data_IF_498836293721
#
_entry.id   IF_498836293721
#
_cell.length_a   1.000
_cell.length_b   1.000
_cell.length_c   1.000
_cell.angle_alpha   90.00
_cell.angle_beta   90.00
_cell.angle_gamma   90.00
#
_symmetry.space_group_name_H-M   'P 1'
#
loop_
_entity.id
_entity.type
_entity.pdbx_description
1 polymer ?
#
# COMPACT_ATOMS: atom_id res chain seq x y z
N UNK A 1 3.42 60.01 10.93
CA UNK A 1 2.89 59.34 9.69
C UNK A 1 4.62 58.38 10.41
N UNK A 2 4.58 57.08 10.75
CA UNK A 2 5.34 56.15 11.44
C UNK A 2 5.19 54.80 10.20
N UNK A 3 6.40 54.84 9.77
CA UNK A 3 6.74 53.86 9.48
C UNK A 3 7.93 52.67 9.11
N UNK A 4 8.11 51.63 10.24
CA UNK A 4 9.58 51.00 9.70
C UNK A 4 8.84 49.50 10.22
N UNK A 5 9.24 48.77 9.18
CA UNK A 5 9.56 47.61 8.98
C UNK A 5 10.29 46.91 9.60
N UNK A 6 9.70 45.68 10.60
CA UNK A 6 10.60 44.62 11.18
C UNK A 6 10.67 43.42 10.87
N UNK A 7 11.45 42.95 9.82
CA UNK A 7 11.66 41.45 9.51
C UNK A 7 11.78 40.42 11.11
N UNK A 8 11.11 39.75 11.83
CA UNK A 8 11.48 38.67 12.66
C UNK A 8 11.64 37.42 12.37
N UNK A 9 13.53 37.10 12.17
CA UNK A 9 14.05 36.10 12.43
C UNK A 9 13.36 34.85 13.30
N UNK A 10 13.11 33.46 13.30
CA UNK A 10 13.19 32.69 13.71
C UNK A 10 13.79 32.12 14.44
N UNK A 11 14.38 31.69 15.55
CA UNK A 11 15.71 31.01 16.11
C UNK A 11 15.28 29.99 16.65
N UNK A 12 16.10 28.78 16.58
CA UNK A 12 15.84 27.39 16.69
C UNK A 12 16.43 27.12 18.27
N UNK A 13 15.64 27.31 19.51
CA UNK A 13 16.23 27.43 20.85
C UNK A 13 15.44 26.20 21.59
N UNK A 14 14.46 25.77 21.54
CA UNK A 14 12.92 25.24 21.83
C UNK A 14 13.50 23.44 21.91
N UNK A 15 14.42 23.26 20.94
CA UNK A 15 14.67 21.47 20.63
C UNK A 15 15.34 20.96 21.78
N UNK A 16 16.14 21.13 22.56
CA UNK A 16 17.30 20.31 23.48
C UNK A 16 17.03 20.67 24.98
N UNK A 17 15.81 20.89 25.73
CA UNK A 17 15.69 20.84 27.20
C UNK A 17 14.58 19.75 27.25
N UNK A 18 13.86 19.25 26.73
CA UNK A 18 13.12 17.86 26.82
C UNK A 18 13.50 16.46 26.40
N UNK A 19 15.11 16.16 26.16
CA UNK A 19 15.38 14.38 26.24
C UNK A 19 16.48 14.51 27.07
N UNK A 20 17.15 15.22 28.09
CA UNK A 20 17.52 15.33 29.30
C UNK A 20 16.66 14.82 30.72
N UNK A 21 15.40 14.85 30.45
CA UNK A 21 14.65 14.51 31.67
C UNK A 21 14.24 12.84 31.75
N UNK A 22 14.60 12.10 30.70
CA UNK A 22 13.86 10.93 30.94
C UNK A 22 15.28 9.75 30.77
N UNK A 23 16.31 10.03 31.02
CA UNK A 23 17.49 9.25 30.93
C UNK A 23 17.98 8.76 32.85
N UNK A 24 17.50 9.37 33.81
CA UNK A 24 17.62 9.38 34.81
C UNK A 24 17.06 8.35 36.09
N UNK A 25 15.87 7.80 35.32
CA UNK A 25 14.31 7.18 35.84
C UNK A 25 14.89 5.47 36.07
N UNK A 26 16.00 5.09 35.52
CA UNK A 26 16.13 3.73 35.48
C UNK A 26 17.44 3.14 36.05
N UNK A 27 18.57 3.68 37.22
CA UNK A 27 19.78 2.82 37.76
C UNK A 27 19.56 3.24 38.94
N UNK A 28 19.04 2.64 39.86
CA UNK A 28 19.28 2.45 41.24
C UNK A 28 18.14 1.43 42.41
N UNK A 29 18.80 0.40 42.02
CA UNK A 29 18.31 -0.56 43.88
C UNK A 29 19.49 -1.99 43.78
N UNK A 30 20.63 -1.71 44.26
CA UNK A 30 21.66 -2.89 43.98
C UNK A 30 20.51 -4.27 45.24
N UNK A 31 21.41 -5.44 44.67
CA UNK A 31 22.01 -6.25 46.11
C UNK A 31 22.65 -7.51 45.46
N UNK A 32 23.93 -7.29 45.86
CA UNK A 32 25.13 -8.25 45.46
C UNK A 32 24.87 -9.10 47.44
N UNK A 33 25.86 -10.31 47.60
CA UNK A 33 26.91 -10.55 47.84
C UNK A 33 27.70 -11.88 47.78
N UNK A 34 29.53 -12.37 48.03
CA UNK A 34 29.82 -12.47 48.63
C UNK A 34 30.88 -13.12 47.55
N UNK A 35 32.16 -13.84 48.03
CA UNK A 35 33.57 -13.11 47.78
C UNK A 35 34.61 -14.70 47.33
N UNK A 36 35.91 -14.24 46.76
CA UNK A 36 36.87 -14.78 47.24
C UNK A 36 37.90 -15.34 46.03
N UNK A 37 39.03 -14.34 45.88
CA UNK A 37 40.34 -14.63 45.78
C UNK A 37 41.52 -14.15 44.90
N UNK A 38 42.16 -13.47 45.51
CA UNK A 38 43.80 -13.00 45.12
C UNK A 38 44.61 -12.71 43.82
N UNK A 39 44.89 -11.69 43.58
CA UNK A 39 45.93 -11.30 43.72
C UNK A 39 47.03 -10.10 42.74
N UNK A 40 47.22 -9.15 43.41
CA UNK A 40 47.99 -7.82 43.83
C UNK A 40 49.01 -8.09 43.39
N UNK A 41 50.70 -7.22 42.76
CA UNK A 41 50.26 -5.60 41.97
C UNK A 41 51.27 -6.04 41.01
N UNK A 42 51.32 -4.70 39.86
CA UNK A 42 51.60 -3.44 40.26
C UNK A 42 51.04 -2.63 38.77
N UNK A 43 51.35 -1.63 39.71
CA UNK A 43 51.41 -0.16 38.56
C UNK A 43 53.00 0.36 37.85
N UNK A 44 52.34 0.94 37.00
CA UNK A 44 53.59 2.26 36.48
C UNK A 44 52.82 3.29 35.69
N UNK A 45 53.10 4.28 36.13
CA UNK A 45 52.54 5.59 35.63
C UNK A 45 52.58 6.23 34.07
N UNK A 46 52.27 6.80 33.99
CA UNK A 46 51.23 7.37 32.57
C UNK A 46 52.88 7.48 31.28
N UNK A 47 52.42 7.36 29.74
CA UNK A 47 52.97 8.22 29.07
C UNK A 47 51.65 9.13 28.21
N UNK A 48 51.93 9.97 28.07
CA UNK A 48 51.00 10.81 27.40
C UNK A 48 50.80 10.76 25.82
N UNK A 49 49.97 10.43 24.85
CA UNK A 49 49.82 11.27 23.36
C UNK A 49 50.22 10.46 22.49
N UNK A 50 48.89 10.15 22.03
CA UNK A 50 48.72 9.32 20.55
C UNK A 50 47.46 9.27 20.31
N UNK A 51 46.51 10.06 19.11
CA UNK A 51 45.37 9.91 18.45
C UNK A 51 44.82 8.06 18.79
N UNK A 52 44.02 7.98 19.41
CA UNK A 52 43.26 6.85 18.80
C UNK A 52 42.57 7.26 17.68
N UNK A 53 43.07 6.66 16.17
CA UNK A 53 42.33 6.10 15.59
C UNK A 53 41.55 4.84 15.70
N UNK A 54 40.30 4.53 15.98
CA UNK A 54 39.71 3.48 16.16
C UNK A 54 39.86 2.49 15.11
N UNK A 55 40.52 1.88 14.28
CA UNK A 55 40.19 1.35 13.23
C UNK A 55 39.13 0.09 13.69
N UNK A 56 37.61 0.29 13.12
CA UNK A 56 36.73 -0.67 13.92
C UNK A 56 37.25 -2.29 12.99
N UNK A 57 37.98 -3.20 13.05
CA UNK A 57 38.35 -4.58 12.08
C UNK A 57 37.06 -5.30 12.59
N UNK A 58 35.83 -4.43 11.65
CA UNK A 58 35.10 -5.44 11.39
C UNK A 58 35.68 -6.83 11.14
N UNK A 59 35.77 -8.03 11.58
CA UNK A 59 36.15 -9.41 11.76
C UNK A 59 35.06 -10.18 10.51
N UNK A 60 35.09 -10.20 9.68
CA UNK A 60 34.90 -11.45 8.77
C UNK A 60 33.19 -11.76 8.98
N UNK A 61 32.75 -10.89 7.76
CA UNK A 61 31.96 -11.60 7.19
C UNK A 61 31.19 -13.02 7.43
N UNK A 62 30.76 -13.69 8.11
CA UNK A 62 29.45 -14.97 7.97
C UNK A 62 28.79 -14.24 6.49
N UNK A 63 29.30 -14.02 5.53
CA UNK A 63 28.97 -14.25 4.22
C UNK A 63 28.49 -15.52 3.81
N UNK A 64 27.26 -15.88 4.33
CA UNK A 64 27.35 -17.59 3.50
C UNK A 64 27.46 -17.80 2.28
N UNK A 65 27.85 -18.48 1.80
CA UNK A 65 27.90 -18.71 0.53
C UNK A 65 26.65 -19.64 -0.24
N UNK A 66 26.39 -18.90 -1.14
CA UNK A 66 25.39 -19.21 -1.60
C UNK A 66 23.97 -19.32 -0.73
N UNK A 67 23.52 -17.99 -1.06
CA UNK A 67 22.29 -17.57 -1.47
C UNK A 67 22.38 -16.49 -2.20
N UNK A 68 22.00 -17.14 -3.18
CA UNK A 68 21.49 -16.61 -4.56
C UNK A 68 19.92 -16.73 -4.28
N UNK A 69 20.14 -15.40 -3.68
CA UNK A 69 18.26 -14.55 -3.87
C UNK A 69 18.21 -14.82 -5.32
N UNK A 70 17.92 -15.76 -5.88
CA UNK A 70 17.23 -15.74 -7.44
C UNK A 70 16.38 -14.38 -7.11
N UNK A 71 16.16 -13.40 -8.27
CA UNK A 71 15.28 -12.55 -7.98
C UNK A 71 13.53 -13.70 -9.00
N UNK A 72 13.94 -15.38 -8.37
CA UNK A 72 12.33 -16.04 -8.22
C UNK A 72 11.31 -15.75 -7.54
N UNK A 73 11.25 -14.70 -6.69
CA UNK A 73 10.13 -14.69 -5.79
C UNK A 73 8.93 -14.23 -7.15
N UNK A 74 7.71 -15.35 -7.00
CA UNK A 74 7.30 -14.99 -7.93
C UNK A 74 5.99 -13.39 -7.80
N UNK A 75 5.93 -12.81 -8.88
CA UNK A 75 5.58 -11.89 -9.06
C UNK A 75 3.70 -11.86 -8.26
N UNK A 76 3.58 -11.59 -6.97
CA UNK A 76 2.71 -11.99 -5.95
C UNK A 76 1.57 -11.72 -6.51
N UNK A 77 0.64 -13.44 -6.75
CA UNK A 77 -0.65 -13.76 -7.11
C UNK A 77 -0.76 -13.84 -8.91
N UNK A 78 -0.15 -15.46 -9.51
CA UNK A 78 -1.08 -15.83 -10.37
C UNK A 78 -2.13 -16.74 -9.99
N UNK A 79 -3.05 -16.08 -10.19
CA UNK A 79 -4.54 -16.58 -9.94
C UNK A 79 -4.83 -17.61 -10.29
N UNK A 80 -4.87 -18.67 -10.42
CA UNK A 80 -5.20 -19.67 -10.65
C UNK A 80 -6.91 -19.76 -11.66
N UNK A 81 -7.18 -19.10 -11.42
CA UNK A 81 -8.37 -18.81 -12.31
C UNK A 81 -8.30 -18.25 -13.07
N UNK A 82 -7.30 -17.28 -13.28
CA UNK A 82 -7.16 -16.67 -15.17
C UNK A 82 -5.61 -18.05 -15.68
N UNK A 83 -5.72 -18.79 -15.03
CA UNK A 83 -4.77 -20.21 -16.04
C UNK A 83 -5.70 -20.83 -16.25
N UNK A 84 -6.81 -21.21 -16.27
CA UNK A 84 -8.15 -22.52 -16.69
C UNK A 84 -8.25 -21.74 -18.00
N UNK A 85 -8.43 -22.98 -18.91
CA UNK A 85 -9.09 -22.54 -20.42
C UNK A 85 -10.46 -21.87 -19.88
N UNK A 86 -10.71 -21.72 -21.45
CA UNK A 86 -12.59 -21.07 -21.56
C UNK A 86 -13.38 -22.55 -21.59
N UNK A 87 -14.22 -22.56 -20.89
CA UNK A 87 -15.35 -23.63 -20.96
C UNK A 87 -17.01 -23.08 -21.14
N UNK A 88 -17.50 -23.77 -22.63
CA UNK A 88 -18.63 -23.69 -23.09
C UNK A 88 -19.71 -23.96 -22.20
N UNK A 89 -19.18 -25.70 -21.66
CA UNK A 89 -20.13 -26.20 -21.00
C UNK A 89 -21.11 -26.76 -22.13
N UNK A 90 -22.39 -27.94 -21.39
CA UNK A 90 -22.68 -28.48 -22.27
C UNK A 90 -24.47 -27.74 -22.47
N UNK A 91 -24.42 -27.05 -21.98
CA UNK A 91 -26.28 -26.37 -21.96
C UNK A 91 -26.34 -25.49 -23.45
N UNK A 92 -27.19 -25.28 -23.77
CA UNK A 92 -27.11 -24.79 -25.67
C UNK A 92 -27.38 -22.72 -25.69
N UNK A 93 -27.45 -22.12 -24.52
CA UNK A 93 -27.27 -20.42 -24.21
C UNK A 93 -26.84 -20.39 -25.25
N UNK A 94 -26.43 -18.92 -25.66
CA UNK A 94 -25.70 -17.97 -26.04
C UNK A 94 -25.42 -17.24 -25.39
N UNK A 95 -24.90 -17.38 -24.35
CA UNK A 95 -24.57 -15.80 -23.25
C UNK A 95 -23.34 -15.89 -23.76
N UNK A 96 -23.17 -14.07 -23.49
CA UNK A 96 -22.42 -13.26 -23.99
C UNK A 96 -21.04 -13.28 -22.44
N UNK A 97 -19.62 -13.55 -22.93
CA UNK A 97 -18.74 -13.84 -21.29
C UNK A 97 -17.50 -13.51 -22.13
N UNK A 98 -16.83 -13.04 -21.30
CA UNK A 98 -14.91 -13.02 -20.94
C UNK A 98 -14.46 -13.81 -20.31
N UNK A 99 -13.06 -14.23 -20.91
CA UNK A 99 -12.36 -15.39 -20.20
C UNK A 99 -11.18 -14.56 -20.57
N UNK A 100 -9.82 -14.72 -19.48
CA UNK A 100 -8.53 -14.73 -19.96
C UNK A 100 -7.87 -16.06 -20.54
N UNK A 101 -7.48 -15.37 -21.51
CA UNK A 101 -6.57 -15.95 -22.21
C UNK A 101 -5.16 -16.12 -22.36
N UNK A 102 -4.40 -17.27 -21.60
CA UNK A 102 -3.15 -16.77 -21.29
C UNK A 102 -2.03 -16.97 -22.34
N UNK A 103 -2.53 -17.68 -23.30
CA UNK A 103 -1.66 -17.49 -25.09
C UNK A 103 -1.28 -15.82 -25.41
N UNK A 104 -2.38 -15.18 -25.18
CA UNK A 104 -2.48 -14.08 -25.98
C UNK A 104 -2.49 -12.88 -24.87
N UNK A 105 -1.98 -12.90 -23.61
CA UNK A 105 -2.32 -12.38 -22.39
C UNK A 105 -3.28 -11.73 -21.90
N UNK A 106 -4.23 -11.54 -22.57
CA UNK A 106 -5.63 -10.78 -23.15
C UNK A 106 -6.82 -11.23 -22.90
N UNK A 107 -7.85 -10.83 -21.83
CA UNK A 107 -9.60 -10.99 -21.62
C UNK A 107 -10.08 -11.09 -23.13
N UNK A 108 -10.19 -12.25 -23.85
CA UNK A 108 -11.43 -12.06 -24.72
C UNK A 108 -12.51 -12.45 -24.41
N UNK A 109 -13.53 -11.98 -25.79
CA UNK A 109 -14.92 -12.63 -25.50
C UNK A 109 -15.20 -14.41 -26.06
N UNK A 110 -16.27 -15.11 -25.11
CA UNK A 110 -16.92 -16.50 -26.22
C UNK A 110 -18.07 -16.44 -25.55
N UNK A 111 -18.84 -17.51 -25.76
CA UNK A 111 -20.08 -17.98 -25.66
C UNK A 111 -20.03 -18.56 -24.65
N UNK A 112 -20.95 -18.43 -23.16
CA UNK A 112 -20.96 -19.37 -22.57
C UNK A 112 -22.26 -20.40 -22.92
N UNK A 113 -22.38 -21.56 -22.71
CA UNK A 113 -23.64 -22.21 -22.65
C UNK A 113 -24.59 -22.09 -21.74
N UNK A 114 -24.56 -21.49 -20.62
CA UNK A 114 -25.29 -21.53 -19.24
C UNK A 114 -25.12 -22.19 -18.48
N UNK A 115 -24.20 -23.11 -18.49
CA UNK A 115 -24.15 -24.51 -17.67
C UNK A 115 -22.59 -24.90 -16.99
N UNK A 116 -22.25 -25.54 -16.25
CA UNK A 116 -20.83 -26.38 -16.32
C UNK A 116 -19.96 -25.97 -16.78
N UNK A 117 -19.61 -24.39 -16.42
CA UNK A 117 -18.51 -23.42 -16.74
C UNK A 117 -17.36 -23.76 -16.09
N UNK A 118 -16.17 -22.61 -15.78
CA UNK A 118 -15.51 -22.97 -15.04
C UNK A 118 -14.78 -21.15 -14.18
N UNK A 119 -14.15 -21.03 -13.33
CA UNK A 119 -13.95 -19.72 -12.58
C UNK A 119 -13.16 -18.32 -13.92
N UNK A 120 -12.82 -18.95 -14.77
CA UNK A 120 -12.46 -18.11 -16.29
C UNK A 120 -13.65 -17.36 -17.14
N UNK A 121 -14.23 -17.21 -16.49
CA UNK A 121 -15.82 -16.68 -16.73
C UNK A 121 -16.37 -15.43 -16.32
N UNK A 122 -16.38 -14.29 -17.30
CA UNK A 122 -16.50 -13.03 -16.37
C UNK A 122 -17.12 -12.68 -16.85
N UNK A 123 -18.11 -11.57 -16.58
CA UNK A 123 -19.95 -10.90 -17.01
C UNK A 123 -19.25 -9.70 -18.24
N UNK A 124 -18.02 -9.42 -17.62
CA UNK A 124 -18.13 -7.84 -18.39
C UNK A 124 -16.15 -8.06 -18.66
N UNK A 125 -15.86 -7.37 -19.64
CA UNK A 125 -14.28 -7.49 -19.71
C UNK A 125 -13.70 -6.56 -18.62
N UNK A 126 -13.89 -5.94 -17.91
CA UNK A 126 -13.61 -4.99 -16.89
C UNK A 126 -13.43 -5.86 -15.64
N UNK A 127 -14.35 -7.09 -15.62
CA UNK A 127 -13.94 -8.19 -14.56
C UNK A 127 -12.95 -8.92 -14.88
N UNK A 128 -12.68 -9.49 -16.01
CA UNK A 128 -11.69 -9.98 -16.73
C UNK A 128 -10.39 -9.52 -16.22
N UNK A 129 -10.14 -8.56 -16.30
CA UNK A 129 -8.99 -7.44 -16.77
C UNK A 129 -8.36 -7.17 -15.01
N UNK A 130 -9.19 -6.80 -14.54
CA UNK A 130 -9.12 -6.71 -12.71
C UNK A 130 -8.57 -7.86 -12.32
N UNK A 131 -9.57 -8.84 -12.69
CA UNK A 131 -8.79 -10.50 -12.14
C UNK A 131 -7.72 -11.13 -12.96
N UNK A 132 -7.28 -10.85 -13.75
CA UNK A 132 -6.42 -11.41 -14.47
C UNK A 132 -5.28 -10.42 -15.06
N UNK A 133 -5.26 -9.51 -15.66
CA UNK A 133 -4.36 -7.94 -16.15
C UNK A 133 -4.14 -7.37 -15.40
N UNK A 134 -4.58 -7.20 -14.28
CA UNK A 134 -3.90 -6.08 -12.99
C UNK A 134 -2.86 -6.53 -11.91
N UNK A 135 -3.10 -8.49 -12.12
CA UNK A 135 -1.92 -9.42 -11.32
C UNK A 135 -0.53 -9.43 -12.23
N UNK A 136 -0.72 -8.78 -13.58
CA UNK A 136 0.59 -9.43 -14.33
C UNK A 136 1.42 -8.62 -14.09
N UNK A 137 2.97 -9.00 -14.03
CA UNK A 137 4.02 -8.21 -14.25
C UNK A 137 4.24 -6.98 -15.35
N UNK A 138 4.75 -5.95 -14.95
CA UNK A 138 5.29 -4.99 -15.95
C UNK A 138 6.33 -6.12 -17.07
N UNK A 139 5.89 -5.43 -18.37
CA UNK A 139 6.85 -6.11 -19.22
C UNK A 139 7.07 -4.87 -20.79
N UNK A 140 8.26 -4.55 -20.65
CA UNK A 140 8.82 -3.77 -21.44
C UNK A 140 8.85 -4.42 -23.15
N UNK A 141 8.62 -5.66 -22.80
CA UNK A 141 9.12 -6.35 -24.45
C UNK A 141 9.79 -5.87 -25.29
N UNK A 142 10.10 -6.90 -26.31
CA UNK A 142 11.30 -6.99 -27.45
C UNK A 142 11.87 -6.05 -28.29
N UNK A 143 10.85 -4.98 -28.56
CA UNK A 143 11.34 -3.70 -29.78
C UNK A 143 11.73 -2.73 -28.54
N UNK A 144 12.77 -1.85 -29.27
CA UNK A 144 13.30 -1.24 -28.76
C UNK A 144 13.16 0.23 -28.85
N UNK A 145 11.54 0.67 -29.37
CA UNK A 145 10.74 2.46 -29.06
C UNK A 145 10.49 2.47 -27.64
N UNK A 146 10.49 3.62 -27.29
CA UNK A 146 10.02 4.22 -26.16
C UNK A 146 8.61 4.96 -25.60
N UNK A 147 8.10 4.34 -25.32
CA UNK A 147 6.66 4.50 -25.52
C UNK A 147 6.05 4.53 -24.12
N UNK A 148 6.18 5.73 -23.55
CA UNK A 148 5.73 5.98 -21.74
C UNK A 148 4.22 6.01 -21.62
N UNK A 149 3.90 4.58 -20.82
CA UNK A 149 2.98 3.63 -20.39
C UNK A 149 2.74 3.67 -19.21
N UNK A 150 1.32 2.98 -18.35
CA UNK A 150 0.64 2.75 -17.29
C UNK A 150 1.08 1.54 -17.31
N UNK A 151 1.62 1.00 -15.91
CA UNK A 151 1.07 -0.68 -15.63
C UNK A 151 0.72 -0.51 -13.89
N UNK A 152 -0.20 -1.22 -13.75
CA UNK A 152 -0.76 -1.47 -11.89
C UNK A 152 0.24 -2.25 -11.50
N UNK A 153 0.50 -1.83 -10.41
CA UNK A 153 1.38 -2.69 -9.37
C UNK A 153 0.60 -3.04 -7.98
N UNK A 154 0.71 -4.32 -8.04
CA UNK A 154 -0.57 -4.91 -7.23
C UNK A 154 0.03 -4.73 -6.10
N UNK A 155 1.65 -4.85 -5.73
CA UNK A 155 2.00 -4.81 -4.44
C UNK A 155 1.84 -3.36 -3.88
N UNK A 156 2.10 -1.92 -4.41
CA UNK A 156 1.97 -1.04 -3.73
C UNK A 156 0.63 -0.55 -4.36
N UNK A 157 -0.83 -1.32 -5.04
CA UNK A 157 -2.09 -0.78 -5.58
C UNK A 157 -2.17 0.17 -6.20
N UNK A 158 -1.18 0.47 -6.92
CA UNK A 158 -0.73 1.82 -7.76
C UNK A 158 -0.76 1.79 -9.10
N UNK A 159 -1.48 2.52 -9.87
CA UNK A 159 -0.64 2.56 -11.23
C UNK A 159 0.71 3.54 -11.42
N UNK A 160 1.74 2.70 -12.16
CA UNK A 160 3.17 3.22 -12.53
C UNK A 160 3.40 3.71 -13.43
N UNK A 161 4.09 4.67 -14.00
CA UNK A 161 4.59 4.76 -15.72
C UNK A 161 5.52 4.01 -15.79
N UNK A 162 5.69 3.01 -16.75
CA UNK A 162 7.04 2.32 -17.68
C UNK A 162 7.46 2.83 -18.73
N UNK A 163 8.40 2.02 -19.61
CA UNK A 163 8.66 2.41 -20.93
C UNK A 163 8.32 1.14 -21.56
N UNK A 164 7.50 0.95 -22.96
CA UNK A 164 7.11 -0.16 -23.42
C UNK A 164 7.51 -0.32 -24.84
N UNK A 165 8.47 -1.14 -24.92
CA UNK A 165 8.90 -1.38 -26.21
C UNK A 165 8.51 -1.10 -27.39
N UNK A 166 7.34 -1.17 -27.94
CA UNK A 166 6.39 -1.18 -28.90
C UNK A 166 5.92 -2.04 -29.23
N UNK A 167 5.99 -3.29 -28.83
CA UNK A 167 5.97 -4.96 -29.09
C UNK A 167 5.83 -5.82 -28.26
N UNK A 168 5.48 -6.80 -28.40
CA UNK A 168 5.06 -8.08 -27.04
C UNK A 168 4.77 -7.29 -26.18
N UNK A 169 5.49 -7.85 -24.72
CA UNK A 169 4.79 -7.75 -23.40
C UNK A 169 3.22 -8.32 -23.05
N UNK A 170 2.91 -7.87 -21.80
CA UNK A 170 1.13 -8.40 -21.74
C UNK A 170 0.05 -7.22 -21.71
N UNK A 171 -1.14 -7.43 -21.44
CA UNK A 171 -1.78 -6.39 -21.06
C UNK A 171 -1.70 -5.33 -19.71
N UNK A 172 -0.94 -5.26 -18.91
CA UNK A 172 -1.23 -4.76 -18.47
C UNK A 172 -0.04 -3.47 -18.78
N UNK A 173 -0.19 -2.71 -19.65
CA UNK A 173 0.22 -1.94 -20.75
C UNK A 173 -1.41 -0.95 -20.70
N UNK A 174 -1.02 0.31 -19.86
CA UNK A 174 -2.12 0.89 -20.21
C UNK A 174 -1.75 2.34 -20.95
N UNK A 175 -2.33 3.35 -22.03
CA UNK A 175 -2.03 4.28 -22.37
C UNK A 175 -2.07 5.73 -21.29
N UNK A 176 -2.52 5.84 -20.13
CA UNK A 176 -3.17 6.76 -19.45
C UNK A 176 -2.92 6.01 -17.86
N UNK A 177 -2.96 7.29 -17.19
CA UNK A 177 -3.01 6.80 -15.86
C UNK A 177 -4.70 6.47 -15.84
N UNK A 178 -5.92 6.95 -16.12
CA UNK A 178 -7.11 6.99 -15.91
C UNK A 178 -7.36 5.59 -16.37
N UNK A 179 -6.86 4.93 -17.52
CA UNK A 179 -7.34 3.85 -18.02
C UNK A 179 -7.05 2.52 -17.17
N UNK A 180 -5.17 3.03 -16.67
CA UNK A 180 -4.79 2.23 -15.64
C UNK A 180 -5.96 2.02 -14.48
N UNK A 181 -6.06 3.10 -13.86
CA UNK A 181 -6.94 3.64 -12.25
C UNK A 181 -8.03 2.92 -12.70
N UNK A 182 -9.08 3.36 -13.94
CA UNK A 182 -10.41 2.87 -14.24
C UNK A 182 -10.46 1.14 -14.25
N UNK A 183 -8.85 0.66 -14.92
CA UNK A 183 -9.48 -0.29 -14.59
C UNK A 183 -8.83 -1.26 -13.53
N UNK A 184 -7.97 -1.02 -13.30
CA UNK A 184 -7.32 -2.23 -12.37
C UNK A 184 -7.22 -1.13 -10.40
N UNK A 185 -8.26 -0.24 -10.30
CA UNK A 185 -8.54 0.75 -9.10
C UNK A 185 -9.94 0.73 -8.96
N UNK A 186 -10.54 0.31 -7.80
CA UNK A 186 -12.07 -0.02 -7.59
C UNK A 186 -12.07 1.01 -6.27
N UNK A 187 -11.21 1.68 -6.13
CA UNK A 187 -10.81 2.80 -5.18
C UNK A 187 -10.49 4.12 -5.95
N UNK A 188 -11.24 4.67 -6.46
CA UNK A 188 -11.54 6.07 -7.03
C UNK A 188 -11.95 6.68 -5.86
N UNK A 189 -11.14 7.20 -4.62
CA UNK A 189 -11.69 8.29 -3.52
C UNK A 189 -12.62 8.74 -3.66
N UNK A 190 -12.59 9.46 -4.92
CA UNK A 190 -14.31 10.34 -4.79
C UNK A 190 -15.39 9.29 -4.94
N UNK A 191 -15.14 8.61 -5.06
CA UNK A 191 -16.68 7.19 -5.56
C UNK A 191 -16.81 6.42 -4.29
N UNK A 192 -15.89 6.51 -3.27
CA UNK A 192 -15.79 5.82 -2.00
C UNK A 192 -16.54 6.74 -0.96
N UNK A 193 -17.68 6.17 -0.64
CA UNK A 193 -18.56 6.68 0.36
C UNK A 193 -17.20 7.80 1.78
N UNK A 194 -16.03 6.99 2.15
CA UNK A 194 -15.60 7.38 3.28
C UNK A 194 -14.77 8.45 2.74
N UNK A 195 -14.40 9.13 1.60
CA UNK A 195 -13.90 10.55 0.85
C UNK A 195 -14.68 11.27 0.24
N UNK A 196 -16.28 11.13 0.29
CA UNK A 196 -16.85 12.23 0.41
C UNK A 196 -16.53 12.94 0.96
N UNK A 197 -17.19 14.21 1.21
CA UNK A 197 -17.25 15.33 2.23
C UNK A 197 -18.87 14.99 2.94
N UNK A 198 -18.96 15.31 4.19
CA UNK A 198 -20.67 14.78 4.89
C UNK A 198 -21.64 16.25 4.09
N UNK A 199 -22.63 15.64 3.61
CA UNK A 199 -23.43 16.34 3.50
C UNK A 199 -25.38 16.61 4.34
N UNK A 200 -25.78 17.81 4.61
CA UNK A 200 -26.29 17.86 5.30
C UNK A 200 -27.85 17.03 4.13
N UNK A 201 -27.52 18.05 3.57
CA UNK A 201 -29.04 17.97 2.22
C UNK A 201 -29.69 18.65 2.62
N UNK A 202 -30.74 19.19 1.80
CA UNK A 202 -31.58 20.21 1.73
C UNK A 202 -32.88 20.08 2.70
N UNK A 203 -33.35 18.94 3.17
CA UNK A 203 -34.39 18.80 4.02
C UNK A 203 -33.94 19.33 5.62
N UNK A 204 -34.82 19.13 6.45
CA UNK A 204 -34.77 19.87 7.90
C UNK A 204 -35.01 19.15 8.78
N UNK A 205 -35.41 17.74 8.43
CA UNK A 205 -35.58 16.52 9.68
C UNK A 205 -33.78 16.70 10.74
N UNK A 206 -33.96 16.32 11.76
CA UNK A 206 -32.91 16.67 12.62
C UNK A 206 -32.61 14.87 12.81
N UNK A 207 -32.11 14.27 11.93
CA UNK A 207 -31.65 12.91 12.37
C UNK A 207 -29.99 12.69 12.15
N UNK A 208 -29.99 12.37 13.62
CA UNK A 208 -28.36 12.17 13.54
C UNK A 208 -27.86 10.63 12.93
N UNK A 209 -26.62 10.67 12.43
CA UNK A 209 -25.64 9.88 11.66
C UNK A 209 -24.10 10.43 11.72
N UNK A 210 -23.50 9.37 11.04
CA UNK A 210 -22.38 9.19 11.28
C UNK A 210 -22.04 9.27 10.26
N UNK A 211 -20.48 10.00 9.84
CA UNK A 211 -19.85 10.09 8.53
C UNK A 211 -18.13 9.82 8.80
N UNK A 212 -17.23 9.52 7.51
CA UNK A 212 -16.09 9.49 7.56
C UNK A 212 -14.96 10.50 7.78
N UNK A 213 -14.15 11.26 8.76
CA UNK A 213 -13.46 11.95 8.55
C UNK A 213 -11.90 11.90 7.91
N UNK A 214 -11.55 12.36 6.50
CA UNK A 214 -10.46 11.41 6.36
C UNK A 214 -9.65 12.58 6.93
N UNK A 215 -9.53 13.70 7.49
CA UNK A 215 -8.65 14.38 8.57
C UNK A 215 -8.05 13.60 9.40
N UNK A 216 -8.81 13.00 10.47
CA UNK A 216 -8.89 12.42 11.58
C UNK A 216 -8.30 10.56 11.88
N UNK A 217 -8.98 9.89 10.44
CA UNK A 217 -9.06 8.73 10.17
C UNK A 217 -10.25 8.24 11.37
N UNK A 218 -11.20 9.13 11.41
CA UNK A 218 -12.27 8.60 12.17
C UNK A 218 -13.56 8.96 11.93
N UNK A 219 -14.69 8.03 12.59
CA UNK A 219 -15.83 8.14 12.56
C UNK A 219 -16.69 9.84 13.36
N UNK A 220 -17.23 10.40 12.65
CA UNK A 220 -18.19 11.72 13.28
C UNK A 220 -19.74 11.41 13.90
N UNK A 221 -20.21 11.92 14.48
CA UNK A 221 -21.82 12.61 14.41
C UNK A 221 -22.23 13.45 13.98
N UNK A 222 -22.74 13.62 12.76
CA UNK A 222 -23.23 14.79 12.25
C UNK A 222 -24.63 14.48 12.35
N UNK A 223 -25.91 15.77 11.76
CA UNK A 223 -27.16 15.60 11.44
C UNK A 223 -27.68 16.09 10.26
N UNK A 224 -27.87 14.60 9.46
CA UNK A 224 -28.76 15.26 7.93
C UNK A 224 -29.97 15.08 8.11
N UNK A 225 -30.19 16.11 7.30
CA UNK A 225 -31.76 17.05 6.79
C UNK A 225 -32.60 15.84 6.66
N UNK A 226 -32.34 14.61 6.59
CA UNK A 226 -33.45 13.54 6.07
C UNK A 226 -33.77 13.27 4.27
N UNK A 227 -33.00 13.93 3.59
CA UNK A 227 -33.30 13.92 1.82
C UNK A 227 -31.97 14.09 1.33
N UNK A 228 -31.85 13.67 0.19
CA UNK A 228 -30.21 13.88 -0.61
C UNK A 228 -29.09 13.33 0.03
N UNK A 229 -28.15 14.01 0.08
CA UNK A 229 -26.49 13.86 0.42
C UNK A 229 -25.81 12.43 -0.74
N UNK A 230 -24.83 11.94 0.10
CA UNK A 230 -23.77 11.55 -0.61
C UNK A 230 -24.10 10.35 0.23
N UNK A 231 -22.85 9.07 0.00
CA UNK A 231 -23.00 8.09 0.39
C UNK A 231 -21.88 8.38 1.85
N UNK A 232 -21.22 9.09 2.18
CA UNK A 232 -20.74 9.38 3.74
C UNK A 232 -21.78 9.25 4.81
N UNK A 233 -22.67 8.74 5.16
CA UNK A 233 -23.86 8.97 5.56
C UNK A 233 -24.49 7.49 5.98
N UNK A 234 -23.78 7.40 7.41
CA UNK A 234 -23.84 5.81 8.42
C UNK A 234 -24.92 6.34 9.22
N UNK A 235 -25.81 5.06 9.56
CA UNK A 235 -27.14 5.41 10.11
C UNK A 235 -26.28 5.18 11.76
N UNK A 236 -25.19 3.99 11.92
CA UNK A 236 -24.88 3.97 13.44
C UNK A 236 -22.96 4.30 13.30
N UNK A 237 -22.64 4.79 14.16
CA UNK A 237 -20.79 4.16 14.71
C UNK A 237 -20.18 3.65 13.97
N UNK A 238 -20.83 2.01 14.53
CA UNK A 238 -20.15 0.85 13.89
C UNK A 238 -20.17 0.32 12.32
N UNK A 239 -21.80 1.15 11.78
CA UNK A 239 -21.25 0.78 10.15
C UNK A 239 -20.42 2.34 9.54
N UNK A 240 -20.22 2.74 9.71
CA UNK A 240 -19.15 3.93 9.82
C UNK A 240 -17.85 3.40 9.85
N UNK A 241 -18.02 2.53 11.04
CA UNK A 241 -16.18 2.09 11.44
C UNK A 241 -16.17 0.41 10.69
N UNK A 242 -16.67 -0.01 10.35
CA UNK A 242 -17.15 -1.30 9.94
C UNK A 242 -16.39 -1.59 8.41
N UNK A 243 -16.95 0.24 7.81
CA UNK A 243 -16.87 0.28 6.47
C UNK A 243 -15.37 1.11 6.08
N UNK A 244 -15.06 1.96 7.02
CA UNK A 244 -14.18 2.90 6.92
C UNK A 244 -12.87 2.83 7.50
N UNK A 245 -13.04 2.28 8.47
CA UNK A 245 -11.75 1.93 9.15
C UNK A 245 -10.98 0.57 9.72
N UNK A 246 -11.54 -0.46 8.68
CA UNK A 246 -11.33 -2.14 8.61
C UNK A 246 -9.90 -2.23 7.46
N UNK A 247 -9.64 -0.97 7.23
CA UNK A 247 -8.18 -1.35 6.28
C UNK A 247 -6.79 -1.48 7.05
N UNK A 248 -6.47 -1.88 8.38
CA UNK A 248 -5.35 -1.58 9.11
C UNK A 248 -5.68 -2.90 9.90
N UNK A 249 -5.93 -3.76 9.65
CA UNK A 249 -6.23 -5.17 10.39
C UNK A 249 -6.23 -6.32 9.86
N UNK A 250 -4.90 -7.09 9.05
CA UNK A 250 -4.71 -8.36 8.61
C UNK A 250 -3.57 -8.22 7.51
N UNK A 251 -2.52 -7.39 7.98
CA UNK A 251 -0.84 -7.77 7.71
C UNK A 251 -0.06 -7.55 8.50
N UNK A 252 -0.57 -8.18 9.80
CA UNK A 252 0.77 -8.60 10.56
C UNK A 252 1.19 -10.29 10.20
#
# INVERSE_FOLDING_TARGET
MSGRRILLKMERQHCRLLLTILVTLFVSSYVAPQPLDNILPTLPVPVEGQNLSIELHVTESLVLPNLTVSMTKPYPFEDKVCLLPKKVGRCKARMSRYYFNSKSGRCESFYYGGCQGNGNNFLTLRQCQRRCVCSLPKETGYCRAAFRRFFYNPIYRKCEQFIYGGCGGNANNFMNLDECQGTCIQDAPEKDACYQERETGPCRAKMPRYYFDPSCHCCKRFIYGGCKGNDNNFKTLRQCEDKCTKTLVLNI
#
